data_IF_078239489475
#
_entry.id   IF_078239489475
#
_cell.length_a   1.000
_cell.length_b   1.000
_cell.length_c   1.000
_cell.angle_alpha   90.00
_cell.angle_beta   90.00
_cell.angle_gamma   90.00
#
_symmetry.space_group_name_H-M   'P 1'
#
loop_
_entity.id
_entity.type
_entity.pdbx_description
1 polymer ?
#
# COMPACT_ATOMS: atom_id res chain seq x y z
N UNK A 1 28.55 57.01 3.52
CA UNK A 1 27.63 56.01 3.44
C UNK A 1 27.32 55.23 1.85
N UNK A 2 27.78 53.74 1.76
CA UNK A 2 28.21 53.11 2.33
C UNK A 2 28.86 52.06 1.31
N UNK A 3 30.26 51.57 1.88
CA UNK A 3 30.71 50.88 1.04
C UNK A 3 30.06 49.43 1.68
N UNK A 4 28.72 48.28 1.14
CA UNK A 4 28.39 47.22 1.29
C UNK A 4 29.65 45.94 0.90
N UNK A 5 30.63 45.89 2.22
CA UNK A 5 31.41 44.93 2.47
C UNK A 5 31.05 43.25 2.08
N UNK A 6 30.84 42.89 0.88
CA UNK A 6 30.62 41.51 0.70
C UNK A 6 31.29 40.40 1.07
N UNK A 7 31.31 39.95 2.76
CA UNK A 7 31.89 38.82 3.60
C UNK A 7 31.20 37.74 3.06
N UNK A 8 31.36 37.49 1.96
CA UNK A 8 31.40 35.72 1.84
C UNK A 8 32.40 34.81 2.15
N UNK A 9 32.08 34.29 3.31
CA UNK A 9 33.07 33.25 4.26
C UNK A 9 32.89 32.07 3.03
N UNK A 10 34.60 31.71 2.30
CA UNK A 10 34.14 30.51 1.91
C UNK A 10 34.16 29.10 3.34
N UNK A 11 32.98 28.54 3.51
CA UNK A 11 32.90 27.22 4.11
C UNK A 11 33.80 26.73 3.78
N UNK A 12 35.12 26.41 4.30
CA UNK A 12 35.80 25.26 4.13
C UNK A 12 35.19 23.84 4.87
N UNK A 13 34.35 23.35 4.24
CA UNK A 13 33.51 22.10 4.74
C UNK A 13 34.59 21.20 4.67
N UNK A 14 35.51 20.79 5.30
CA UNK A 14 36.23 19.98 5.79
C UNK A 14 35.15 18.72 6.75
N UNK A 15 34.20 18.44 6.59
CA UNK A 15 33.63 17.61 7.23
C UNK A 15 33.64 15.90 6.11
N UNK A 16 34.30 15.39 7.15
CA UNK A 16 33.65 14.02 7.26
C UNK A 16 32.30 13.66 7.54
N UNK A 17 31.58 13.69 5.91
CA UNK A 17 30.54 13.68 5.93
C UNK A 17 30.13 12.60 7.21
N UNK A 18 28.97 12.90 8.07
CA UNK A 18 28.86 11.99 8.81
C UNK A 18 27.88 10.77 8.09
N UNK A 19 27.96 9.58 7.90
CA UNK A 19 27.87 8.67 6.62
C UNK A 19 26.85 7.93 7.50
N UNK A 20 25.52 8.66 7.51
CA UNK A 20 24.41 8.16 8.39
C UNK A 20 24.02 6.76 7.74
N UNK A 21 23.82 5.76 7.93
CA UNK A 21 23.59 4.73 7.21
C UNK A 21 22.23 4.18 7.65
N UNK A 22 20.47 3.85 6.77
CA UNK A 22 19.71 3.70 6.73
C UNK A 22 18.89 2.22 6.52
N UNK A 23 18.64 1.64 7.83
CA UNK A 23 17.98 0.54 7.57
C UNK A 23 16.85 0.69 8.11
N UNK A 24 15.91 1.04 7.70
CA UNK A 24 14.44 1.63 8.17
C UNK A 24 13.02 1.60 6.71
N UNK A 25 14.10 1.24 5.81
CA UNK A 25 13.20 1.05 4.80
C UNK A 25 11.78 0.52 4.81
N UNK A 26 11.25 -0.05 6.08
CA UNK A 26 10.17 -0.39 5.94
C UNK A 26 9.13 0.21 6.92
N UNK A 27 9.29 1.43 7.29
CA UNK A 27 9.05 2.31 7.56
C UNK A 27 8.74 3.64 6.40
N UNK A 28 9.48 3.98 5.86
CA UNK A 28 9.61 4.84 4.45
C UNK A 28 11.18 4.67 3.77
N UNK A 29 10.60 4.65 2.19
CA UNK A 29 12.21 4.74 1.84
C UNK A 29 12.34 6.29 1.67
N UNK A 30 13.60 6.46 0.70
CA UNK A 30 14.02 7.96 0.04
C UNK A 30 13.42 7.86 -1.49
N UNK A 31 12.71 8.97 -2.13
CA UNK A 31 12.17 9.45 -2.89
C UNK A 31 13.60 9.50 -4.04
N UNK A 32 13.14 8.13 -5.10
CA UNK A 32 13.85 7.71 -6.18
C UNK A 32 14.14 9.38 -7.22
N UNK A 33 15.19 9.48 -7.60
CA UNK A 33 15.41 10.59 -8.24
C UNK A 33 14.53 10.81 -9.44
N UNK A 34 14.52 9.82 -10.20
CA UNK A 34 13.29 9.76 -11.99
C UNK A 34 12.15 9.92 -11.21
N UNK A 35 11.75 9.43 -10.34
CA UNK A 35 10.63 10.10 -9.77
C UNK A 35 10.14 10.89 -9.58
N UNK A 36 11.27 11.76 -8.71
CA UNK A 36 11.26 13.54 -8.44
C UNK A 36 11.60 14.33 -9.54
N UNK A 37 12.11 13.81 -10.75
CA UNK A 37 12.00 14.62 -11.98
C UNK A 37 11.09 14.21 -13.07
N UNK A 38 9.79 13.15 -12.52
CA UNK A 38 8.99 13.22 -13.20
C UNK A 38 7.79 13.90 -12.62
N UNK A 39 7.91 14.12 -11.15
CA UNK A 39 7.13 15.33 -10.56
C UNK A 39 6.96 16.94 -10.64
N UNK A 40 8.49 17.16 -11.36
CA UNK A 40 8.60 18.38 -11.20
C UNK A 40 7.88 19.40 -11.91
N UNK A 41 7.56 18.90 -13.30
CA UNK A 41 6.75 19.59 -14.04
C UNK A 41 5.21 20.14 -13.47
N UNK A 42 4.72 19.05 -12.59
CA UNK A 42 3.62 19.30 -12.15
C UNK A 42 3.62 20.40 -10.97
N UNK A 43 4.72 20.39 -10.18
CA UNK A 43 4.94 21.44 -9.03
C UNK A 43 5.24 22.55 -9.84
N UNK A 44 5.68 22.94 -10.88
CA UNK A 44 5.86 24.21 -11.67
C UNK A 44 5.09 24.42 -12.67
N UNK A 45 5.52 24.06 -13.80
CA UNK A 45 4.73 24.66 -15.27
C UNK A 45 3.18 24.27 -15.21
N UNK A 46 2.99 22.45 -14.60
CA UNK A 46 1.69 22.27 -15.60
C UNK A 46 0.78 22.07 -14.15
N UNK A 47 0.63 23.03 -13.48
CA UNK A 47 0.21 23.29 -11.83
C UNK A 47 -1.97 23.43 -12.39
N UNK A 48 -2.22 23.36 -13.46
CA UNK A 48 -3.62 23.10 -13.87
C UNK A 48 -4.44 22.35 -12.88
N UNK A 49 -5.60 22.91 -12.39
CA UNK A 49 -6.61 22.12 -11.39
C UNK A 49 -7.44 21.09 -12.93
N UNK A 50 -7.50 19.75 -12.65
CA UNK A 50 -7.63 18.76 -13.27
C UNK A 50 -9.32 18.71 -13.26
N UNK A 51 -9.82 19.28 -12.73
CA UNK A 51 -11.25 19.45 -12.84
C UNK A 51 -11.61 20.70 -13.52
N UNK A 52 -10.79 21.26 -14.21
CA UNK A 52 -10.62 22.71 -15.09
C UNK A 52 -10.66 22.07 -16.83
N UNK A 53 -11.99 22.55 -17.59
CA UNK A 53 -12.00 22.35 -18.96
C UNK A 53 -10.73 22.74 -19.83
N UNK A 54 -10.42 23.75 -18.99
CA UNK A 54 -9.66 24.81 -20.18
C UNK A 54 -7.84 24.56 -20.55
N UNK A 55 -7.21 24.34 -20.88
CA UNK A 55 -5.61 23.41 -21.52
C UNK A 55 -4.94 22.72 -20.21
N UNK A 56 -4.50 23.85 -19.19
CA UNK A 56 -3.62 23.03 -18.03
C UNK A 56 -4.46 22.01 -17.31
N UNK A 57 -5.90 22.58 -17.11
CA UNK A 57 -6.89 21.49 -16.70
C UNK A 57 -7.15 19.98 -17.32
N UNK A 58 -6.73 20.00 -18.30
CA UNK A 58 -6.81 19.27 -19.91
C UNK A 58 -5.74 18.44 -19.70
N UNK A 59 -4.27 18.98 -19.47
CA UNK A 59 -3.15 18.74 -19.14
C UNK A 59 -3.33 17.66 -18.11
N UNK A 60 -3.18 18.18 -16.61
CA UNK A 60 -2.81 17.39 -15.86
C UNK A 60 -3.74 16.14 -15.26
N UNK A 61 -5.34 16.19 -16.19
CA UNK A 61 -5.76 15.40 -16.01
C UNK A 61 -5.57 14.29 -16.70
N UNK A 62 -5.01 14.60 -18.11
CA UNK A 62 -4.31 13.51 -19.08
C UNK A 62 -3.50 12.48 -18.48
N UNK A 63 -2.04 13.47 -17.36
CA UNK A 63 -1.22 13.06 -16.36
C UNK A 63 -2.08 12.36 -15.68
N UNK A 64 -3.44 12.68 -14.81
CA UNK A 64 -3.59 11.23 -13.87
C UNK A 64 -4.48 10.29 -14.63
N UNK A 65 -4.70 10.23 -15.71
CA UNK A 65 -5.08 9.38 -16.54
C UNK A 65 -4.10 8.40 -17.05
N UNK A 66 -3.09 8.83 -17.46
CA UNK A 66 -1.87 8.36 -17.95
C UNK A 66 -1.55 7.58 -16.87
N UNK A 67 -1.03 8.18 -15.54
CA UNK A 67 -1.19 7.61 -14.23
C UNK A 67 -1.50 6.26 -13.68
N UNK A 68 -2.58 6.22 -13.92
CA UNK A 68 -3.79 5.00 -13.55
C UNK A 68 -3.60 3.95 -14.41
N UNK A 69 -3.53 4.53 -15.77
CA UNK A 69 -3.32 3.35 -17.13
C UNK A 69 -2.37 2.63 -16.73
N UNK A 70 -0.74 3.19 -16.18
CA UNK A 70 0.56 2.56 -15.94
C UNK A 70 0.00 1.57 -14.89
N UNK A 71 -0.21 2.17 -13.13
CA UNK A 71 -0.85 1.40 -12.08
C UNK A 71 -1.43 0.63 -12.59
N UNK A 72 -2.42 0.34 -13.12
CA UNK A 72 -3.38 -0.35 -13.57
C UNK A 72 -2.83 -1.68 -14.31
N UNK A 73 -2.15 -1.63 -15.33
CA UNK A 73 -1.55 -1.90 -16.26
C UNK A 73 -0.89 -2.70 -15.59
N UNK A 74 0.48 -2.60 -14.72
CA UNK A 74 1.49 -3.29 -13.79
C UNK A 74 0.84 -4.24 -12.65
N UNK A 75 -0.29 -3.87 -12.52
CA UNK A 75 -1.08 -4.88 -11.93
C UNK A 75 -2.37 -5.51 -11.97
N UNK A 76 -2.25 -5.33 -13.08
CA UNK A 76 -2.79 -6.35 -14.28
C UNK A 76 -4.48 -6.52 -14.02
N UNK A 77 -5.08 -5.32 -14.61
CA UNK A 77 -6.62 -5.02 -14.29
C UNK A 77 -6.87 -3.67 -14.92
N UNK A 78 -8.28 -3.38 -14.96
CA UNK A 78 -8.91 -2.27 -15.80
C UNK A 78 -8.52 -0.95 -15.28
N UNK A 79 -7.91 0.44 -16.12
CA UNK A 79 -7.70 1.64 -15.21
C UNK A 79 -9.08 2.04 -14.63
N UNK A 80 -10.14 1.63 -14.48
CA UNK A 80 -11.03 2.23 -14.27
C UNK A 80 -11.63 1.95 -12.60
N UNK A 81 -10.28 0.42 -12.10
CA UNK A 81 -10.72 -0.42 -10.57
C UNK A 81 -9.84 0.26 -9.77
N UNK A 82 -8.93 1.57 -10.38
CA UNK A 82 -7.86 1.93 -9.25
C UNK A 82 -8.00 3.31 -8.90
N UNK A 83 -8.28 3.80 -7.58
CA UNK A 83 -8.67 5.30 -7.27
C UNK A 83 -7.13 5.78 -6.63
N UNK A 84 -6.90 6.69 -6.67
CA UNK A 84 -6.01 7.53 -5.93
C UNK A 84 -6.53 8.30 -4.86
N UNK A 85 -5.68 7.48 -3.42
CA UNK A 85 -5.70 7.91 -2.46
C UNK A 85 -4.93 9.38 -1.47
N UNK A 86 -4.73 9.28 -0.47
CA UNK A 86 -3.64 10.11 0.61
C UNK A 86 -2.71 9.12 0.65
N UNK A 87 -2.53 7.94 1.07
CA UNK A 87 -1.91 6.57 1.26
C UNK A 87 -2.48 5.57 1.46
N UNK A 88 -1.81 4.41 1.99
CA UNK A 88 -2.61 3.40 2.82
C UNK A 88 -3.37 3.00 3.70
N UNK A 89 -3.12 4.07 4.82
CA UNK A 89 -4.34 4.43 5.59
C UNK A 89 -5.88 4.56 5.28
N UNK A 90 -5.91 6.03 4.16
CA UNK A 90 -6.78 6.46 3.36
C UNK A 90 -7.81 4.79 2.97
N UNK A 91 -7.07 4.44 2.14
CA UNK A 91 -7.32 3.15 1.14
C UNK A 91 -7.90 1.83 1.79
N UNK A 92 -7.18 1.52 3.55
CA UNK A 92 -7.59 0.68 4.08
C UNK A 92 -8.73 1.24 5.39
N UNK A 93 -8.72 2.22 5.36
CA UNK A 93 -10.02 3.16 5.90
C UNK A 93 -11.46 2.88 4.90
N UNK A 94 -10.82 3.27 3.61
CA UNK A 94 -11.76 3.35 2.71
C UNK A 94 -12.61 1.74 2.38
N UNK A 95 -11.27 0.68 2.04
CA UNK A 95 -12.05 -0.58 1.76
C UNK A 95 -12.90 -1.06 2.48
N UNK A 96 -12.40 -1.25 4.26
CA UNK A 96 -13.17 -1.40 5.70
C UNK A 96 -14.46 -1.18 5.78
N UNK A 97 -14.55 0.31 5.66
CA UNK A 97 -15.89 0.77 5.98
C UNK A 97 -16.66 0.63 4.99
N UNK A 98 -16.49 0.47 3.28
CA UNK A 98 -16.95 0.05 2.36
C UNK A 98 -17.64 -1.11 2.31
N UNK A 99 -17.09 -1.86 3.08
CA UNK A 99 -17.41 -3.45 2.85
C UNK A 99 -18.28 -4.05 4.53
N UNK A 100 -18.64 -3.20 4.69
CA UNK A 100 -19.70 -3.00 6.01
C UNK A 100 -20.89 -2.38 5.37
N UNK A 101 -20.87 -1.23 5.17
CA UNK A 101 -21.61 -0.40 4.99
C UNK A 101 -22.51 -0.81 3.43
N UNK A 102 -21.56 -1.12 2.52
CA UNK A 102 -22.26 -0.78 1.23
C UNK A 102 -22.29 -2.03 0.79
N UNK A 103 -21.19 -3.24 1.04
CA UNK A 103 -21.78 -4.56 0.30
C UNK A 103 -22.27 -5.24 1.87
N UNK A 104 -22.39 -4.90 3.41
CA UNK A 104 -23.25 -5.38 4.06
C UNK A 104 -22.39 -6.62 5.04
N UNK A 105 -21.14 -6.72 5.10
CA UNK A 105 -21.35 -7.76 5.69
C UNK A 105 -20.93 -7.12 7.17
N UNK A 106 -21.16 -8.29 7.87
CA UNK A 106 -21.72 -8.11 9.14
C UNK A 106 -20.88 -8.59 10.11
N UNK A 107 -19.76 -9.49 9.43
CA UNK A 107 -18.24 -10.15 10.36
C UNK A 107 -17.41 -9.71 9.91
N UNK A 108 -15.93 -9.14 10.26
CA UNK A 108 -14.93 -9.15 10.09
C UNK A 108 -13.64 -10.21 10.65
N UNK A 109 -12.90 -11.25 9.68
CA UNK A 109 -11.98 -12.06 9.84
C UNK A 109 -10.47 -11.30 9.37
N UNK A 110 -10.14 -11.16 10.44
CA UNK A 110 -8.66 -10.13 10.71
C UNK A 110 -7.50 -10.64 11.56
N UNK A 111 -6.17 -10.12 11.36
CA UNK A 111 -5.20 -10.90 11.96
C UNK A 111 -4.68 -9.92 13.46
N UNK A 112 -3.87 -10.34 14.57
CA UNK A 112 -3.75 -9.44 15.71
C UNK A 112 -2.46 -8.60 14.97
N UNK A 113 -1.80 -9.53 13.80
CA UNK A 113 -0.24 -8.69 13.15
C UNK A 113 -0.56 -7.80 12.20
N UNK A 114 -2.02 -7.40 11.84
CA UNK A 114 -2.54 -6.37 11.04
C UNK A 114 -1.69 -4.96 11.57
N UNK A 115 -1.55 -4.20 10.41
CA UNK A 115 -0.98 -2.81 11.16
C UNK A 115 -2.44 -1.53 11.04
N UNK A 116 -1.87 -0.97 12.26
CA UNK A 116 -2.66 -0.03 13.19
C UNK A 116 -3.91 0.77 12.22
N UNK A 117 -3.91 0.85 11.05
CA UNK A 117 -4.33 1.20 10.17
C UNK A 117 -5.72 0.45 9.27
N UNK A 118 -5.47 -0.88 9.75
CA UNK A 118 -6.62 -1.72 9.85
C UNK A 118 -7.08 -1.97 10.96
N UNK A 119 -6.21 -2.52 12.51
CA UNK A 119 -6.83 -3.18 13.51
C UNK A 119 -7.44 -1.97 14.22
N UNK A 120 -7.14 -0.61 14.01
CA UNK A 120 -7.85 0.85 14.58
C UNK A 120 -9.19 0.46 13.46
N UNK A 121 -9.56 0.54 12.75
CA UNK A 121 -10.36 1.04 11.78
C UNK A 121 -11.50 0.13 12.37
N UNK A 122 -11.25 -1.38 12.59
CA UNK A 122 -11.83 -2.68 12.59
C UNK A 122 -12.34 -2.07 14.34
N UNK A 123 -11.77 -1.89 15.06
CA UNK A 123 -11.80 -1.55 16.47
C UNK A 123 -12.86 -0.56 16.46
N UNK A 124 -12.81 0.37 15.50
CA UNK A 124 -13.86 1.37 15.39
C UNK A 124 -15.35 1.14 15.20
N UNK A 125 -15.02 0.23 13.90
CA UNK A 125 -16.22 -0.60 13.26
C UNK A 125 -16.94 -1.46 14.26
N UNK A 126 -16.16 -2.20 15.05
CA UNK A 126 -16.87 -3.12 15.61
C UNK A 126 -17.89 -2.72 16.54
N UNK A 127 -17.56 -0.95 17.13
CA UNK A 127 -18.78 -0.46 18.22
C UNK A 127 -20.16 0.09 17.40
N UNK A 128 -20.30 -0.68 16.35
CA UNK A 128 -21.33 -0.84 16.09
C UNK A 128 -21.86 -2.54 16.20
N UNK A 129 -23.08 -2.57 16.98
CA UNK A 129 -23.38 -3.49 17.61
C UNK A 129 -23.91 -4.65 16.20
N UNK A 130 -24.17 -4.35 15.16
CA UNK A 130 -24.10 -5.01 14.21
C UNK A 130 -22.98 -5.89 13.58
N UNK A 131 -21.69 -5.38 14.13
CA UNK A 131 -20.67 -5.74 13.63
C UNK A 131 -19.65 -6.54 14.50
N UNK A 132 -19.65 -7.86 14.23
CA UNK A 132 -18.60 -8.74 15.26
C UNK A 132 -17.37 -9.13 14.38
N UNK A 133 -16.14 -9.43 15.36
CA UNK A 133 -14.94 -9.15 14.75
C UNK A 133 -14.66 -10.54 15.10
N UNK A 134 -13.29 -11.21 14.56
CA UNK A 134 -12.41 -12.62 15.04
C UNK A 134 -11.03 -12.77 14.41
N UNK A 135 -10.04 -13.17 15.55
CA UNK A 135 -8.87 -13.24 14.79
C UNK A 135 -8.41 -14.64 14.41
N UNK A 136 -7.69 -14.49 13.03
CA UNK A 136 -7.37 -15.64 12.82
C UNK A 136 -5.84 -16.48 13.60
N UNK A 137 -6.41 -17.58 13.90
CA UNK A 137 -4.71 -17.96 14.52
C UNK A 137 -3.71 -17.86 13.55
N UNK A 138 -2.54 -17.54 14.74
CA UNK A 138 -0.91 -17.49 14.19
C UNK A 138 -0.26 -19.07 14.34
N UNK A 139 0.77 -19.17 13.46
CA UNK A 139 1.48 -20.50 13.96
C UNK A 139 2.71 -19.36 14.59
N UNK A 140 3.50 -20.49 15.06
CA UNK A 140 4.81 -20.26 15.93
C UNK A 140 5.91 -19.15 15.29
N UNK A 141 5.59 -19.14 13.67
CA UNK A 141 6.48 -18.37 13.18
C UNK A 141 5.79 -17.12 12.23
N UNK A 142 4.73 -17.08 12.94
CA UNK A 142 3.92 -15.43 12.69
C UNK A 142 3.08 -15.68 11.18
N UNK A 143 3.13 -16.96 10.59
CA UNK A 143 2.37 -16.95 9.36
C UNK A 143 1.39 -17.15 9.54
N UNK A 144 -0.38 -16.83 8.80
CA UNK A 144 -1.35 -16.90 8.86
C UNK A 144 -2.05 -18.46 9.26
N UNK A 145 -2.61 -19.16 9.64
CA UNK A 145 -2.73 -20.24 9.95
C UNK A 145 -4.46 -20.32 9.45
N UNK A 146 -4.04 -21.10 7.87
CA UNK A 146 -5.32 -20.85 6.99
C UNK A 146 -6.19 -22.24 7.21
N UNK A 147 -6.08 -23.54 8.03
CA UNK A 147 -7.02 -24.02 8.90
C UNK A 147 -7.99 -23.39 9.60
N UNK A 148 -7.73 -22.77 10.36
CA UNK A 148 -8.20 -21.63 11.33
C UNK A 148 -9.07 -20.51 10.61
N UNK A 149 -8.60 -20.44 9.60
CA UNK A 149 -9.25 -19.05 8.77
C UNK A 149 -10.51 -20.16 7.91
N UNK A 150 -10.29 -21.12 7.30
CA UNK A 150 -11.32 -22.05 6.61
C UNK A 150 -12.23 -22.18 8.03
N UNK A 151 -12.09 -22.63 9.13
CA UNK A 151 -12.61 -23.21 10.29
C UNK A 151 -13.63 -21.42 10.18
N UNK A 152 -12.94 -20.57 10.43
CA UNK A 152 -14.06 -19.45 11.01
C UNK A 152 -15.11 -18.92 9.57
N UNK A 153 -14.20 -19.03 8.43
CA UNK A 153 -15.44 -18.55 7.52
C UNK A 153 -16.44 -19.59 7.26
N UNK A 154 -16.74 -21.08 7.29
CA UNK A 154 -17.40 -21.89 7.26
C UNK A 154 -18.29 -21.81 8.79
N UNK A 155 -17.83 -21.06 9.98
CA UNK A 155 -18.74 -21.46 10.96
C UNK A 155 -19.45 -19.99 10.68
N UNK A 156 -19.17 -18.58 10.38
CA UNK A 156 -19.80 -17.51 10.15
C UNK A 156 -20.19 -17.73 8.96
N UNK A 157 -20.37 -17.79 7.97
CA UNK A 157 -21.14 -17.62 6.75
C UNK A 157 -22.17 -19.08 7.05
N UNK A 158 -22.00 -20.36 7.68
CA UNK A 158 -22.90 -21.05 7.73
C UNK A 158 -23.78 -20.59 9.24
N UNK A 159 -23.52 -19.46 9.50
CA UNK A 159 -24.63 -19.09 10.63
C UNK A 159 -25.11 -17.87 9.98
N UNK A 160 -25.20 -17.55 8.83
CA UNK A 160 -25.78 -16.91 7.92
C UNK A 160 -24.92 -15.50 7.97
N UNK A 161 -23.86 -15.01 8.55
CA UNK A 161 -22.95 -13.67 8.59
C UNK A 161 -22.46 -13.47 7.23
N UNK A 162 -22.46 -12.42 6.58
CA UNK A 162 -21.45 -12.09 5.59
C UNK A 162 -20.28 -11.58 6.16
N UNK A 163 -19.34 -12.48 5.83
CA UNK A 163 -18.20 -12.16 6.08
C UNK A 163 -16.98 -10.85 5.32
N UNK A 164 -16.27 -10.32 5.41
CA UNK A 164 -15.09 -9.83 5.06
C UNK A 164 -13.73 -10.11 6.25
N UNK A 165 -12.68 -10.99 4.70
CA UNK A 165 -11.74 -10.94 5.34
C UNK A 165 -10.42 -9.89 4.61
N UNK A 166 -9.94 -9.47 6.02
CA UNK A 166 -9.05 -8.44 5.90
C UNK A 166 -7.71 -8.76 6.46
N UNK A 167 -6.80 -9.23 5.56
CA UNK A 167 -5.02 -9.57 6.02
C UNK A 167 -4.29 -8.73 5.28
N UNK A 168 -3.38 -8.28 5.38
CA UNK A 168 -2.23 -7.86 4.76
C UNK A 168 -1.22 -8.80 4.17
N UNK A 169 -0.86 -8.03 2.92
CA UNK A 169 0.12 -9.41 2.24
C UNK A 169 1.36 -9.44 2.57
N UNK A 170 2.10 -9.06 3.27
CA UNK A 170 3.36 -8.98 4.05
C UNK A 170 3.35 -7.90 5.33
N UNK A 171 3.78 -8.64 6.36
CA UNK A 171 3.79 -8.03 7.98
C UNK A 171 4.75 -6.93 7.43
N UNK A 172 5.06 -5.94 8.25
CA UNK A 172 5.72 -5.02 8.03
C UNK A 172 7.19 -4.54 8.84
N UNK A 173 6.94 -6.05 10.43
CA UNK A 173 7.82 -6.07 11.08
C UNK A 173 8.76 -7.14 11.10
N UNK A 174 7.87 -8.34 10.61
CA UNK A 174 8.73 -9.56 10.75
C UNK A 174 8.76 -10.25 9.30
N UNK A 175 7.89 -9.40 8.24
CA UNK A 175 8.32 -9.84 6.78
C UNK A 175 7.30 -11.43 5.89
N UNK A 176 6.84 -11.52 7.21
CA UNK A 176 5.99 -12.83 6.75
C UNK A 176 5.09 -12.66 5.46
N UNK A 177 4.91 -13.55 4.81
CA UNK A 177 4.36 -13.33 3.56
C UNK A 177 2.71 -14.30 3.53
N UNK A 178 1.97 -13.55 3.48
CA UNK A 178 0.30 -14.07 3.18
C UNK A 178 0.32 -14.94 1.82
N UNK A 179 0.16 -16.68 1.78
CA UNK A 179 -0.65 -16.75 0.65
C UNK A 179 -1.52 -16.82 0.08
N UNK A 180 -1.57 -14.93 -0.46
CA UNK A 180 -3.13 -14.22 -0.99
C UNK A 180 -3.34 -14.66 -2.34
N UNK A 181 -3.21 -16.28 -2.88
CA UNK A 181 -3.99 -16.77 -3.72
C UNK A 181 -5.05 -17.61 -2.81
N UNK A 182 -4.18 -18.30 -2.19
CA UNK A 182 -4.99 -19.09 -1.08
C UNK A 182 -6.12 -18.47 -0.19
N UNK A 183 -5.44 -17.43 0.42
CA UNK A 183 -6.90 -16.76 0.72
C UNK A 183 -7.80 -16.36 0.02
N UNK A 184 -7.37 -15.93 -1.24
CA UNK A 184 -8.91 -15.52 -2.28
C UNK A 184 -9.11 -16.85 -2.90
N UNK A 185 -8.61 -17.60 -2.70
CA UNK A 185 -9.76 -19.38 -2.82
C UNK A 185 -10.54 -19.29 -1.62
N UNK A 186 -10.31 -19.42 -0.54
CA UNK A 186 -10.95 -19.62 0.55
C UNK A 186 -11.93 -18.53 0.63
N UNK A 187 -11.91 -17.24 0.04
CA UNK A 187 -12.69 -16.15 0.41
C UNK A 187 -13.85 -16.57 -0.50
N UNK A 188 -12.91 -16.88 -1.93
CA UNK A 188 -14.27 -17.20 -2.93
C UNK A 188 -15.33 -18.37 -2.76
N UNK A 189 -14.76 -19.59 -2.36
CA UNK A 189 -15.31 -20.97 -1.36
C UNK A 189 -16.50 -20.22 -0.51
N UNK A 190 -16.25 -19.45 0.12
CA UNK A 190 -17.07 -18.68 1.56
C UNK A 190 -18.18 -17.87 0.96
N UNK A 191 -17.95 -17.59 -0.48
CA UNK A 191 -18.28 -15.83 -1.04
C UNK A 191 -18.20 -15.08 -0.13
N UNK A 192 -17.03 -14.68 0.79
CA UNK A 192 -16.70 -13.62 1.51
C UNK A 192 -15.81 -12.50 0.61
N UNK A 193 -16.48 -11.50 1.11
CA UNK A 193 -15.15 -10.19 0.69
C UNK A 193 -13.87 -9.66 1.32
N UNK A 194 -13.11 -9.79 0.23
CA UNK A 194 -11.84 -9.65 0.36
C UNK A 194 -10.79 -8.43 0.34
N UNK A 195 -10.05 -7.81 1.77
CA UNK A 195 -9.33 -7.15 1.04
C UNK A 195 -8.08 -7.60 1.65
N UNK A 196 -6.49 -7.06 1.00
CA UNK A 196 -5.59 -7.32 1.57
C UNK A 196 -4.71 -5.79 1.77
N UNK A 197 -4.15 -5.44 2.55
CA UNK A 197 -3.41 -4.48 2.48
C UNK A 197 -2.11 -4.94 1.85
N UNK A 198 -1.77 -4.19 1.04
CA UNK A 198 -0.50 -4.25 0.15
C UNK A 198 0.80 -3.60 0.31
N UNK A 199 0.35 -2.75 1.17
CA UNK A 199 1.70 -1.64 0.94
C UNK A 199 2.98 -1.99 1.16
N UNK A 200 3.26 -3.19 2.27
CA UNK A 200 4.90 -3.40 1.76
C UNK A 200 5.03 -4.63 0.59
N UNK A 201 4.29 -4.62 -0.13
CA UNK A 201 4.32 -5.60 -1.27
C UNK A 201 4.36 -5.45 -2.51
N UNK A 202 3.22 -4.23 -2.83
CA UNK A 202 3.48 -3.35 -4.18
C UNK A 202 4.71 -2.50 -4.52
N UNK A 203 5.20 -2.81 -5.49
CA UNK A 203 6.46 -1.89 -5.17
C UNK A 203 7.70 -2.84 -5.01
N UNK A 204 7.66 -4.00 -4.36
CA UNK A 204 8.12 -5.02 -4.13
C UNK A 204 7.98 -6.65 -4.52
N UNK A 205 7.21 -6.93 -5.22
CA UNK A 205 6.83 -7.99 -5.30
C UNK A 205 5.87 -7.78 -7.06
N UNK A 206 5.93 -8.69 -8.23
CA UNK A 206 5.01 -8.51 -9.03
C UNK A 206 3.68 -8.99 -9.03
N UNK A 207 2.62 -8.81 -8.69
CA UNK A 207 1.43 -8.64 -8.48
C UNK A 207 0.86 -8.86 -9.81
N UNK A 208 -0.13 -9.36 -9.84
CA UNK A 208 -1.24 -9.54 -10.84
C UNK A 208 -2.24 -10.04 -10.49
N UNK A 209 -3.39 -8.80 -9.74
CA UNK A 209 -5.02 -9.00 -9.25
C UNK A 209 -5.78 -9.48 -9.89
N UNK A 210 -5.63 -9.94 -11.64
CA UNK A 210 -6.33 -10.56 -12.39
C UNK A 210 -6.01 -12.05 -12.04
N UNK A 211 -5.38 -12.48 -11.97
CA UNK A 211 -5.12 -14.01 -10.61
C UNK A 211 -5.62 -14.28 -9.29
N UNK A 212 -5.85 -13.46 -9.04
CA UNK A 212 -6.29 -13.59 -7.46
C UNK A 212 -7.74 -13.26 -6.91
N UNK A 213 -8.67 -14.18 -6.75
CA UNK A 213 -10.01 -13.76 -5.93
C UNK A 213 -9.90 -12.40 -4.94
N UNK A 214 -9.82 -11.42 -5.25
CA UNK A 214 -9.74 -10.28 -4.47
C UNK A 214 -10.98 -8.67 -4.69
N UNK A 215 -11.28 -8.09 -3.09
CA UNK A 215 -12.30 -7.21 -3.71
C UNK A 215 -11.51 -5.82 -3.87
N UNK A 216 -10.46 -5.78 -2.74
CA UNK A 216 -9.53 -4.28 -2.59
C UNK A 216 -8.30 -4.77 -2.44
N UNK A 217 -7.36 -3.73 -3.04
CA UNK A 217 -6.44 -3.85 -2.25
C UNK A 217 -5.90 -2.40 -1.95
N UNK A 218 -4.95 -2.39 -1.00
CA UNK A 218 -4.05 -0.84 -0.33
C UNK A 218 -2.57 -1.02 -0.72
N UNK A 219 -2.51 0.36 -1.38
CA UNK A 219 -0.82 0.30 -1.17
C UNK A 219 -0.83 1.90 -1.35
N UNK A 220 0.83 2.15 -0.58
CA UNK A 220 1.11 3.78 -0.29
C UNK A 220 3.20 3.91 -0.83
N UNK A 221 2.89 5.39 -1.87
CA UNK A 221 4.42 5.09 -2.91
C UNK A 221 5.81 4.77 -1.75
N UNK A 222 5.66 6.13 -0.64
CA UNK A 222 6.67 5.84 0.03
C UNK A 222 7.76 5.06 0.38
N UNK A 223 6.63 3.47 0.13
CA UNK A 223 7.11 2.16 0.79
C UNK A 223 8.49 1.25 -0.33
N UNK A 224 8.31 2.04 -1.41
CA UNK A 224 8.95 1.74 -2.79
C UNK A 224 9.31 3.29 -3.69
N UNK A 225 9.79 4.03 -3.15
CA UNK A 225 10.87 4.89 -3.67
C UNK A 225 9.88 6.41 -4.40
N UNK A 226 8.40 6.16 -4.33
CA UNK A 226 7.70 7.34 -4.55
C UNK A 226 7.67 8.52 -2.73
N UNK A 227 6.55 9.23 -3.60
CA UNK A 227 6.07 10.53 -2.77
C UNK A 227 5.09 10.38 -1.75
N UNK A 228 5.67 10.79 -0.10
CA UNK A 228 4.63 10.30 0.38
C UNK A 228 3.62 11.20 0.23
N UNK A 229 1.97 11.00 1.02
CA UNK A 229 0.62 11.56 0.66
C UNK A 229 0.01 11.05 0.03
N UNK A 230 0.45 10.14 -1.43
CA UNK A 230 -0.61 9.39 -1.72
C UNK A 230 -0.15 7.79 -2.19
N UNK A 231 -1.43 7.01 -2.15
CA UNK A 231 -1.93 5.85 -2.53
C UNK A 231 -2.99 5.33 -3.51
N UNK A 232 -2.99 4.46 -3.34
CA UNK A 232 -4.36 3.52 -4.29
C UNK A 232 -5.21 2.72 -3.34
N UNK A 233 -6.12 2.96 -3.51
CA UNK A 233 -7.26 1.90 -3.42
C UNK A 233 -7.66 0.77 -4.78
N UNK A 234 -7.82 -0.09 -5.24
CA UNK A 234 -8.20 -0.99 -6.18
C UNK A 234 -9.35 -1.18 -5.31
N UNK A 235 -10.71 -1.41 -5.99
CA UNK A 235 -11.84 -2.23 -6.38
C UNK A 235 -12.37 -2.86 -7.43
N UNK A 236 -12.41 -4.18 -6.85
CA UNK A 236 -12.64 -4.54 -7.73
C UNK A 236 -14.13 -4.28 -8.90
N UNK A 237 -14.46 -4.61 -10.17
CA UNK A 237 -14.96 -4.77 -10.90
C UNK A 237 -16.54 -4.89 -10.88
N UNK A 238 -16.86 -6.03 -9.99
CA UNK A 238 -17.68 -6.70 -9.57
C UNK A 238 -18.18 -6.62 -8.40
N UNK A 239 -17.79 -5.49 -7.89
CA UNK A 239 -18.56 -4.86 -6.66
C UNK A 239 -18.28 -3.48 -7.03
N UNK A 240 -19.66 -2.55 -5.81
CA UNK A 240 -20.28 -1.40 -5.89
C UNK A 240 -20.10 -0.69 -5.18
N UNK A 241 -19.43 -0.05 -4.33
CA UNK A 241 -19.32 1.08 -3.21
C UNK A 241 -19.54 2.65 -3.07
N UNK A 242 -19.99 3.02 -2.04
CA UNK A 242 -20.24 4.57 -2.03
C UNK A 242 -18.36 5.24 -1.79
N UNK A 243 -18.63 6.30 -2.00
CA UNK A 243 -17.45 7.33 -1.69
C UNK A 243 -17.11 7.23 -0.23
N UNK A 244 -15.90 7.09 0.52
CA UNK A 244 -15.22 7.61 1.84
C UNK A 244 -15.49 8.66 2.54
N UNK A 245 -14.85 10.03 1.27
CA UNK A 245 -14.63 11.32 1.37
C UNK A 245 -15.74 11.73 0.80
N UNK A 246 -16.49 12.51 0.92
CA UNK A 246 -17.80 13.27 0.25
C UNK A 246 -17.36 14.43 -0.27
N UNK A 247 -17.90 14.92 -1.51
CA UNK A 247 -17.67 16.08 -2.10
C UNK A 247 -18.24 16.12 -3.69
N UNK A 248 -16.63 16.84 -4.15
CA UNK A 248 -16.91 17.00 -5.91
C UNK A 248 -16.50 15.51 -6.71
N UNK A 249 -16.78 15.11 -7.62
CA UNK A 249 -17.03 14.54 -8.42
C UNK A 249 -15.20 13.57 -8.62
N UNK A 250 -14.61 14.13 -7.99
CA UNK A 250 -12.87 13.58 -8.68
C UNK A 250 -13.01 12.10 -8.06
N UNK A 251 -11.62 11.40 -8.72
CA UNK A 251 -11.76 10.30 -8.63
C UNK A 251 -12.91 9.38 -9.11
N UNK A 252 -13.50 9.24 -10.32
CA UNK A 252 -14.86 9.04 -10.84
C UNK A 252 -15.76 9.01 -9.94
N UNK A 253 -15.77 9.95 -8.80
CA UNK A 253 -17.16 10.20 -7.41
C UNK A 253 -16.96 8.99 -6.60
N UNK A 254 -15.17 8.46 -6.63
CA UNK A 254 -15.22 7.55 -5.69
C UNK A 254 -14.24 8.26 -4.06
N UNK A 255 -13.75 8.97 -4.66
CA UNK A 255 -13.02 9.92 -3.58
C UNK A 255 -12.50 11.53 -3.69
N UNK A 256 -13.57 12.27 -3.39
CA UNK A 256 -13.61 13.58 -3.51
C UNK A 256 -12.18 14.43 -2.93
N UNK A 257 -11.83 15.90 -3.67
CA UNK A 257 -11.21 16.56 -3.48
C UNK A 257 -10.05 16.39 -4.59
N UNK A 258 -9.89 17.74 -4.90
CA UNK A 258 -9.00 17.92 -5.94
C UNK A 258 -7.72 17.04 -5.94
N UNK A 259 -6.82 16.44 -6.90
CA UNK A 259 -6.20 15.54 -6.87
C UNK A 259 -5.03 15.89 -6.87
N UNK A 260 -4.18 14.88 -6.28
CA UNK A 260 -2.55 15.19 -6.29
C UNK A 260 -1.93 15.07 -6.95
N UNK A 261 -1.87 16.04 -8.18
CA UNK A 261 -1.40 15.36 -9.36
C UNK A 261 0.09 15.12 -9.36
N UNK A 262 1.03 15.70 -9.26
CA UNK A 262 2.58 15.35 -8.90
C UNK A 262 2.33 14.27 -8.17
N UNK A 263 1.79 14.24 -7.26
CA UNK A 263 2.06 12.85 -5.72
C UNK A 263 1.27 11.72 -6.73
N UNK A 264 0.62 11.95 -7.74
CA UNK A 264 -0.17 10.77 -8.70
C UNK A 264 0.99 9.97 -9.51
N UNK A 265 1.43 11.27 -10.14
CA UNK A 265 2.71 11.10 -11.41
C UNK A 265 3.84 10.17 -10.34
N UNK A 266 4.00 10.84 -9.79
CA UNK A 266 5.36 10.12 -8.64
C UNK A 266 5.10 8.72 -8.50
N UNK A 267 3.87 8.47 -7.78
CA UNK A 267 3.69 7.22 -7.43
C UNK A 267 3.71 6.04 -8.79
N UNK A 268 3.27 6.40 -9.62
CA UNK A 268 3.18 5.79 -10.65
C UNK A 268 4.15 5.72 -11.45
N UNK A 269 5.33 6.65 -11.56
CA UNK A 269 6.37 6.70 -12.14
C UNK A 269 7.21 6.15 -10.85
N UNK A 270 6.99 5.62 -9.83
CA UNK A 270 7.68 4.60 -8.65
C UNK A 270 7.59 3.46 -8.98
N UNK A 271 6.08 2.93 -9.23
CA UNK A 271 5.94 1.92 -9.47
C UNK A 271 6.56 1.11 -10.84
N UNK A 272 6.49 1.99 -11.79
CA UNK A 272 7.09 1.65 -13.25
C UNK A 272 8.67 1.44 -13.08
N UNK A 273 9.33 1.97 -12.17
CA UNK A 273 11.27 1.79 -11.84
C UNK A 273 11.24 0.51 -10.92
N UNK A 274 10.27 0.53 -10.05
CA UNK A 274 10.48 -0.67 -8.88
C UNK A 274 9.98 -2.05 -9.63
N UNK A 275 9.12 -2.01 -10.78
CA UNK A 275 8.30 -3.44 -11.73
C UNK A 275 9.75 -3.17 -12.64
N UNK A 276 10.47 -2.29 -13.23
CA UNK A 276 11.49 -2.09 -14.27
C UNK A 276 12.61 -2.86 -14.10
N UNK A 277 13.07 -2.70 -12.14
CA UNK A 277 14.06 -2.88 -12.01
C UNK A 277 14.19 -4.52 -10.86
N UNK A 278 12.83 -5.10 -11.04
CA UNK A 278 12.42 -5.65 -9.44
C UNK A 278 13.89 -6.98 -9.91
N UNK A 279 14.02 -7.38 -10.66
CA UNK A 279 14.78 -8.82 -10.63
C UNK A 279 16.27 -8.77 -9.67
N UNK A 280 16.96 -7.59 -10.53
CA UNK A 280 18.09 -7.00 -10.50
C UNK A 280 18.54 -6.45 -8.53
N UNK A 281 17.21 -5.64 -8.35
CA UNK A 281 16.89 -5.11 -6.90
C UNK A 281 16.58 -6.18 -6.03
N UNK A 282 15.64 -7.17 -6.12
CA UNK A 282 15.35 -8.26 -5.46
C UNK A 282 16.21 -9.50 -4.79
N UNK A 283 17.30 -9.71 -5.87
CA UNK A 283 18.28 -10.37 -5.64
C UNK A 283 19.13 -9.67 -4.95
N UNK A 284 19.57 -8.48 -5.34
CA UNK A 284 20.78 -7.97 -4.43
C UNK A 284 20.47 -7.76 -2.60
N UNK A 285 18.99 -7.51 -3.00
CA UNK A 285 18.32 -7.22 -1.66
C UNK A 285 18.52 -8.39 -0.87
N UNK A 286 18.07 -9.32 -1.43
CA UNK A 286 18.13 -10.87 -0.99
C UNK A 286 19.77 -11.20 -0.40
N UNK A 287 20.70 -11.07 -0.87
CA UNK A 287 22.04 -11.13 -1.18
C UNK A 287 22.48 -10.47 0.25
N UNK A 288 22.29 -9.43 0.39
CA UNK A 288 22.50 -8.43 1.93
C UNK A 288 21.88 -9.21 2.67
N UNK A 289 20.61 -9.50 2.76
CA UNK A 289 20.20 -9.99 4.05
C UNK A 289 20.49 -11.38 4.22
N UNK A 290 20.97 -12.49 3.37
CA UNK A 290 21.36 -13.28 3.47
C UNK A 290 23.08 -13.20 4.70
N UNK A 291 23.62 -11.92 3.92
CA UNK A 291 24.81 -11.49 4.42
C UNK A 291 24.70 -11.62 5.84
N UNK A 292 23.43 -9.91 5.81
CA UNK A 292 23.45 -9.55 7.34
C UNK A 292 22.80 -11.05 8.36
N UNK A 293 22.09 -11.62 8.03
CA UNK A 293 21.65 -12.53 8.90
C UNK A 293 23.06 -13.64 9.12
N UNK A 294 24.14 -14.14 8.32
CA UNK A 294 24.76 -14.52 8.27
C UNK A 294 25.69 -13.89 9.51
N UNK A 295 26.18 -12.74 9.22
CA UNK A 295 27.21 -12.16 10.02
C UNK A 295 26.63 -12.01 11.67
N UNK A 296 25.30 -12.08 11.74
CA UNK A 296 24.36 -11.76 12.75
C UNK A 296 24.48 -12.76 13.77
N UNK A 297 24.40 -13.90 13.03
CA UNK A 297 24.44 -15.39 13.80
C UNK A 297 25.90 -15.86 14.10
N UNK A 298 27.16 -15.26 13.65
CA UNK A 298 28.44 -15.61 13.39
C UNK A 298 28.89 -14.49 14.50
N UNK A 299 28.59 -13.34 14.83
CA UNK A 299 28.91 -12.46 15.66
C UNK A 299 28.13 -12.07 16.85
N UNK A 300 27.34 -12.30 16.92
CA UNK A 300 26.24 -12.61 18.41
C UNK A 300 25.85 -13.28 18.77
N UNK A 301 26.11 -14.33 19.91
CA UNK A 301 25.36 -14.91 20.47
C UNK A 301 24.20 -15.05 20.87
N UNK A 302 23.83 -16.15 20.73
CA UNK A 302 22.04 -16.68 21.17
C UNK A 302 21.32 -15.56 20.06
N UNK A 303 21.49 -15.17 18.96
CA UNK A 303 20.53 -14.31 18.11
C UNK A 303 19.61 -15.01 17.44
N UNK A 304 18.02 -14.95 17.20
CA UNK A 304 17.26 -15.73 16.66
C UNK A 304 16.44 -14.56 15.90
N UNK A 305 15.74 -15.09 14.91
CA UNK A 305 14.68 -14.30 13.73
C UNK A 305 13.43 -14.41 13.67
N UNK A 306 12.75 -13.90 13.85
CA UNK A 306 10.96 -13.85 14.15
C UNK A 306 10.62 -14.62 13.52
N UNK A 307 10.50 -15.02 11.98
CA UNK A 307 9.94 -15.48 10.68
C UNK A 307 10.18 -16.90 10.65
N UNK A 308 11.17 -17.28 11.33
CA UNK A 308 11.52 -18.65 11.25
C UNK A 308 13.32 -19.05 10.65
N UNK A 309 13.51 -19.79 10.76
CA UNK A 309 15.22 -20.41 10.31
C UNK A 309 15.34 -20.19 8.53
N UNK A 310 14.48 -20.49 8.36
CA UNK A 310 14.45 -20.36 6.66
C UNK A 310 13.83 -19.13 5.54
N UNK A 311 13.68 -18.08 6.80
CA UNK A 311 12.88 -16.51 5.75
C UNK A 311 14.12 -15.92 5.34
#
# INVERSE_FOLDING_TARGET
MEQTVNITKPVTSNTTADTRIYFDNAATTPLDKEVLEAMLPYLTTHFGNPSSIYSYGRETRLAIENSRKTVARLLGVKPGTIFFTSGGTESDNTAIAAAIRDLGCTHIITSPIEHHAVLHTVEYLAQDRNVTTSFVALKEDGHIDLQSLEDQLMQYTGSGKKCMVTLMHANNEIGTLLPIKKVGELCQKYAATFHSDCVQTVGHYPINLGDIYIHFISAASHKFHGPKGVGILYVNENINIKPFISGGGQERNMRAGTENVYGIVGFAKALEIAMRDYESTSTYIDDLRHYMTEQLRKNIEGVSFNNGPNS
#
